data_IF_998155767684
#
_entry.id   IF_998155767684
#
_cell.length_a   1.000
_cell.length_b   1.000
_cell.length_c   1.000
_cell.angle_alpha   90.00
_cell.angle_beta   90.00
_cell.angle_gamma   90.00
#
_symmetry.space_group_name_H-M   'P 1'
#
loop_
_entity.id
_entity.type
_entity.pdbx_description
1 polymer ?
#
# COMPACT_ATOMS: atom_id res chain seq x y z
N UNK A 1 -0.36 -20.13 -1.52
CA UNK A 1 0.13 -19.20 -0.59
C UNK A 1 -0.88 -18.01 0.08
N UNK A 2 -1.20 -17.92 0.96
CA UNK A 2 -2.46 -17.48 1.37
C UNK A 2 -2.25 -15.89 1.75
N UNK A 3 -2.87 -14.98 0.75
CA UNK A 3 -2.57 -13.12 1.21
C UNK A 3 -4.35 -12.75 1.83
N UNK A 4 -3.59 -11.77 2.62
CA UNK A 4 -4.96 -10.75 2.83
C UNK A 4 -4.31 -9.43 2.63
N UNK A 5 -5.90 -8.79 1.85
CA UNK A 5 -5.68 -7.44 0.89
C UNK A 5 -6.82 -6.79 1.77
N UNK A 6 -6.78 -5.69 2.47
CA UNK A 6 -7.53 -5.17 3.24
C UNK A 6 -7.50 -3.71 1.88
N UNK A 7 -8.93 -2.97 1.82
CA UNK A 7 -9.01 -1.66 0.91
C UNK A 7 -9.24 -2.41 -0.54
N UNK A 8 -9.16 -3.31 -1.20
CA UNK A 8 -9.18 -3.94 -2.25
C UNK A 8 -9.77 -3.47 -3.63
N UNK A 9 -10.66 -1.97 -2.77
CA UNK A 9 -11.29 -1.45 -4.27
C UNK A 9 -10.75 0.15 -4.40
N UNK A 10 -9.48 -0.24 -3.61
CA UNK A 10 -8.78 1.30 -4.07
C UNK A 10 -7.71 0.93 -5.84
N UNK A 11 -7.58 2.37 -6.49
CA UNK A 11 -6.75 2.49 -7.58
C UNK A 11 -5.40 1.80 -7.74
N UNK A 12 -4.76 1.98 -6.50
CA UNK A 12 -3.85 1.19 -6.73
C UNK A 12 -3.61 -0.50 -5.97
N UNK A 13 -4.78 -0.94 -5.23
CA UNK A 13 -4.86 -2.15 -4.91
C UNK A 13 -5.40 -3.25 -5.66
N UNK A 14 -5.95 -2.83 -6.72
CA UNK A 14 -6.83 -3.20 -8.51
C UNK A 14 -5.68 -3.11 -9.04
N UNK A 15 -4.48 -2.65 -9.26
CA UNK A 15 -2.80 -2.82 -9.59
C UNK A 15 -2.45 -4.34 -9.30
N UNK A 16 -2.06 -3.72 -8.11
CA UNK A 16 -1.27 -4.72 -6.97
C UNK A 16 -2.13 -5.97 -7.47
N UNK A 17 -3.31 -5.84 -7.46
CA UNK A 17 -4.10 -7.71 -7.94
C UNK A 17 -3.87 -8.29 -8.93
N UNK A 18 -3.61 -7.85 -9.87
CA UNK A 18 -3.90 -7.57 -11.19
C UNK A 18 -2.13 -8.26 -11.58
N UNK A 19 -1.04 -7.59 -10.76
CA UNK A 19 0.35 -7.79 -11.29
C UNK A 19 0.74 -9.22 -9.65
N UNK A 20 -0.26 -9.45 -8.57
CA UNK A 20 -0.20 -10.80 -7.88
C UNK A 20 -0.63 -11.89 -8.67
N UNK A 21 -2.12 -11.47 -9.60
CA UNK A 21 -2.38 -12.67 -10.37
C UNK A 21 -1.40 -13.30 -11.38
N UNK A 22 -1.26 -12.29 -12.17
CA UNK A 22 -0.01 -12.39 -13.38
C UNK A 22 1.06 -13.35 -13.12
N UNK A 23 1.82 -12.81 -11.89
CA UNK A 23 3.16 -13.13 -11.61
C UNK A 23 3.10 -14.82 -10.55
N UNK A 24 1.89 -14.81 -9.84
CA UNK A 24 1.56 -16.41 -9.25
C UNK A 24 1.47 -17.21 -10.44
N UNK A 25 1.34 -16.76 -11.83
CA UNK A 25 0.63 -17.71 -13.56
C UNK A 25 1.74 -17.67 -13.68
N UNK A 26 2.72 -16.85 -14.15
CA UNK A 26 4.22 -16.47 -14.89
C UNK A 26 5.12 -17.76 -14.18
N UNK A 27 5.09 -17.77 -12.39
CA UNK A 27 5.98 -19.03 -11.75
C UNK A 27 5.68 -20.16 -11.55
N UNK A 28 4.52 -20.44 -12.05
CA UNK A 28 4.20 -22.01 -11.51
C UNK A 28 3.20 -22.50 -10.68
N UNK A 29 2.97 -21.15 -9.81
CA UNK A 29 2.50 -20.83 -8.61
C UNK A 29 1.06 -21.09 -8.58
N UNK A 30 0.24 -21.81 -9.18
CA UNK A 30 -1.15 -21.88 -9.17
C UNK A 30 -2.14 -21.94 -7.83
N UNK A 31 -1.59 -22.09 -6.89
CA UNK A 31 -2.20 -22.00 -5.41
C UNK A 31 -2.20 -20.65 -4.91
N UNK A 32 -2.01 -19.31 -5.50
CA UNK A 32 -2.23 -18.16 -4.86
C UNK A 32 -3.52 -18.13 -3.92
N UNK A 33 -3.75 -17.73 -2.98
CA UNK A 33 -5.75 -17.45 -2.74
C UNK A 33 -5.70 -16.48 -1.72
N UNK A 34 -6.32 -15.37 -2.60
CA UNK A 34 -6.23 -14.09 -2.11
C UNK A 34 -7.40 -13.77 -1.28
N UNK A 35 -7.50 -13.37 0.43
CA UNK A 35 -8.68 -13.26 1.13
C UNK A 35 -8.75 -11.48 0.88
N UNK A 36 -10.01 -10.99 0.10
CA UNK A 36 -10.18 -9.40 -0.25
C UNK A 36 -10.98 -9.21 1.11
N UNK A 37 -10.60 -7.90 1.51
CA UNK A 37 -11.38 -7.01 2.43
C UNK A 37 -11.69 -5.76 1.89
N UNK A 38 -12.87 -5.77 2.15
CA UNK A 38 -13.90 -4.69 0.98
C UNK A 38 -15.20 -3.88 1.58
N UNK A 39 -15.77 -3.39 1.68
CA UNK A 39 -16.98 -2.83 2.19
C UNK A 39 -17.84 -2.76 1.01
N UNK A 40 -17.64 -2.54 -0.15
CA UNK A 40 -18.75 -3.01 -1.50
C UNK A 40 -18.26 -3.45 -2.17
N UNK A 41 -18.54 -4.53 -2.64
CA UNK A 41 -18.64 -5.90 -3.18
C UNK A 41 -18.29 -5.41 -5.00
N UNK A 42 -19.69 -4.20 -4.95
CA UNK A 42 -20.09 -3.66 -6.31
C UNK A 42 -18.87 -2.40 -7.37
N UNK A 43 -18.07 -2.17 -5.99
CA UNK A 43 -17.23 -1.50 -6.83
C UNK A 43 -15.51 -1.93 -7.02
N UNK A 44 -15.56 -3.35 -7.33
CA UNK A 44 -14.77 -4.01 -7.87
C UNK A 44 -15.01 -4.16 -9.22
N UNK A 45 -14.22 -4.45 -10.58
CA UNK A 45 -14.74 -4.78 -11.97
C UNK A 45 -14.52 -6.27 -11.57
N UNK A 46 -16.00 -6.36 -12.84
CA UNK A 46 -16.05 -7.48 -12.98
C UNK A 46 -15.06 -8.90 -13.10
N UNK A 47 -13.95 -8.25 -13.92
CA UNK A 47 -12.90 -9.22 -13.86
C UNK A 47 -12.00 -9.84 -12.98
N UNK A 48 -12.10 -8.82 -11.60
CA UNK A 48 -11.55 -9.18 -10.27
C UNK A 48 -12.55 -10.13 -9.96
N UNK A 49 -13.93 -9.37 -10.10
CA UNK A 49 -14.70 -10.58 -9.05
C UNK A 49 -14.88 -12.01 -9.28
N UNK A 50 -14.97 -12.59 -10.33
CA UNK A 50 -15.19 -13.75 -10.97
C UNK A 50 -13.94 -14.25 -10.83
N UNK A 51 -12.75 -14.22 -10.69
CA UNK A 51 -11.83 -15.39 -10.60
C UNK A 51 -11.58 -16.05 -9.11
N UNK A 52 -11.58 -17.34 -9.42
CA UNK A 52 -11.59 -18.21 -8.42
C UNK A 52 -10.43 -18.60 -7.45
N UNK A 53 -9.72 -17.49 -7.67
CA UNK A 53 -8.57 -17.47 -6.75
C UNK A 53 -8.87 -16.55 -5.81
N UNK A 54 -10.14 -15.62 -5.74
CA UNK A 54 -10.53 -14.92 -5.10
C UNK A 54 -11.06 -15.14 -4.22
N UNK A 55 -11.35 -15.01 -2.75
CA UNK A 55 -11.98 -15.45 -1.68
C UNK A 55 -12.58 -13.88 -1.43
N UNK A 56 -13.77 -13.36 -1.21
CA UNK A 56 -14.18 -12.68 -0.56
C UNK A 56 -14.76 -12.14 0.67
N UNK A 57 -14.27 -11.35 1.17
CA UNK A 57 -14.39 -11.18 2.85
C UNK A 57 -15.42 -9.69 3.02
N UNK A 58 -16.69 -9.36 2.82
CA UNK A 58 -17.39 -8.15 3.04
C UNK A 58 -17.49 -8.01 4.62
N UNK A 59 -17.16 -7.01 5.48
CA UNK A 59 -17.28 -6.70 6.57
C UNK A 59 -17.09 -5.04 7.08
N UNK A 60 -17.67 -4.52 8.00
CA UNK A 60 -17.57 -3.03 8.54
C UNK A 60 -16.57 -2.45 9.34
N UNK A 61 -14.91 -3.23 9.04
CA UNK A 61 -13.73 -2.85 9.30
C UNK A 61 -13.66 -1.69 9.23
N UNK A 62 -12.40 -1.68 10.22
CA UNK A 62 -11.60 0.35 9.78
C UNK A 62 -11.44 0.35 8.25
N UNK A 63 -12.12 1.65 8.22
CA UNK A 63 -12.14 1.87 6.78
C UNK A 63 -10.82 1.89 5.50
N UNK A 64 -10.33 0.95 5.01
CA UNK A 64 -9.37 0.51 4.87
C UNK A 64 -8.69 1.88 3.88
N UNK A 65 -7.32 2.23 4.28
CA UNK A 65 -6.53 2.69 4.57
C UNK A 65 -6.89 3.65 3.11
N UNK A 66 -7.46 5.09 3.05
CA UNK A 66 -7.76 5.74 1.94
C UNK A 66 -6.80 6.34 2.07
N UNK A 67 -6.01 6.93 0.72
CA UNK A 67 -4.73 7.95 0.67
C UNK A 67 -5.11 8.96 1.64
N UNK A 68 -6.00 9.21 2.26
CA UNK A 68 -6.24 10.30 2.83
C UNK A 68 -7.46 10.13 3.73
N UNK A 69 -7.43 9.28 4.68
CA UNK A 69 -8.33 9.29 5.91
C UNK A 69 -7.77 9.83 6.97
N UNK A 70 -8.53 10.13 8.30
CA UNK A 70 -8.08 11.07 8.92
C UNK A 70 -7.04 10.28 9.98
N UNK A 71 -6.12 11.06 11.09
CA UNK A 71 -4.69 10.18 11.42
C UNK A 71 -5.38 8.80 12.70
N UNK A 72 -6.54 9.37 13.56
CA UNK A 72 -7.26 8.23 14.04
C UNK A 72 -7.58 6.96 13.22
N UNK A 73 -8.51 6.94 12.22
CA UNK A 73 -8.69 6.14 11.32
C UNK A 73 -7.17 5.23 10.63
N UNK A 74 -6.18 6.51 10.07
CA UNK A 74 -4.87 5.70 9.87
C UNK A 74 -4.19 4.68 10.60
N UNK A 75 -4.31 5.59 11.89
CA UNK A 75 -3.18 4.75 12.85
C UNK A 75 -4.23 3.23 13.65
N UNK A 76 -5.06 3.74 14.10
CA UNK A 76 -5.82 2.97 14.34
C UNK A 76 -6.76 2.04 13.57
N UNK A 77 -6.95 1.96 12.81
CA UNK A 77 -7.37 1.13 11.67
C UNK A 77 -6.26 0.13 11.28
N UNK A 78 -5.12 0.14 10.99
CA UNK A 78 -3.43 -0.42 10.64
C UNK A 78 -3.17 -1.11 12.06
N UNK A 79 -3.39 -0.47 13.27
CA UNK A 79 -2.78 -1.02 14.61
C UNK A 79 -4.11 -2.57 14.90
N UNK A 80 -5.20 -2.71 14.86
CA UNK A 80 -6.32 -3.04 14.47
C UNK A 80 -6.16 -4.73 13.76
N UNK A 81 -5.46 -4.39 12.29
CA UNK A 81 -4.80 -5.14 10.74
C UNK A 81 -4.09 -5.84 11.84
N UNK A 82 -3.08 -4.93 12.43
CA UNK A 82 -1.32 -6.04 12.85
C UNK A 82 -1.86 -6.71 13.86
N UNK A 83 -2.97 -6.33 14.99
CA UNK A 83 -3.08 -7.02 16.13
C UNK A 83 -3.82 -8.41 15.77
N UNK A 84 -4.93 -8.82 14.73
CA UNK A 84 -5.61 -9.50 14.36
C UNK A 84 -4.30 -10.34 13.60
N UNK A 85 -3.12 -9.85 12.92
CA UNK A 85 -1.94 -10.57 12.60
C UNK A 85 -1.24 -11.79 13.62
N UNK A 86 -0.72 -10.89 14.61
CA UNK A 86 0.11 -10.93 15.48
C UNK A 86 -0.95 -11.88 16.64
N UNK A 87 -1.92 -11.99 17.00
CA UNK A 87 -2.61 -12.83 17.59
C UNK A 87 -3.62 -14.24 16.69
N UNK A 88 -3.23 -14.18 15.54
CA UNK A 88 -3.63 -15.16 14.99
C UNK A 88 -3.08 -16.10 14.98
N UNK A 89 -3.58 -17.67 14.92
CA UNK A 89 -2.92 -19.21 15.34
C UNK A 89 -3.44 -19.95 13.79
N UNK A 90 -2.23 -20.50 13.11
CA UNK A 90 -0.97 -19.61 13.28
C UNK A 90 -0.92 -18.10 13.13
N UNK A 91 -0.04 -17.45 13.65
CA UNK A 91 0.89 -15.66 13.73
C UNK A 91 0.64 -15.70 11.43
N UNK A 92 0.45 -14.42 11.18
CA UNK A 92 0.04 -14.18 10.06
C UNK A 92 1.98 -14.00 10.04
N UNK A 93 2.65 -14.83 9.16
CA UNK A 93 4.52 -14.19 9.19
C UNK A 93 4.57 -12.60 9.11
N UNK A 94 4.15 -12.21 8.04
CA UNK A 94 4.23 -10.87 7.16
C UNK A 94 3.38 -9.79 6.98
N UNK A 95 3.10 -8.20 7.68
CA UNK A 95 2.40 -7.66 7.75
C UNK A 95 3.33 -6.29 6.02
N UNK A 96 2.73 -5.99 5.50
CA UNK A 96 3.03 -5.04 4.54
C UNK A 96 1.91 -3.94 4.92
N UNK A 97 2.86 -2.93 5.26
CA UNK A 97 2.13 -1.54 5.84
C UNK A 97 1.63 -0.57 4.62
N UNK A 98 0.91 -0.36 4.26
CA UNK A 98 -0.17 0.85 3.23
C UNK A 98 0.63 2.28 3.56
N UNK A 99 1.95 2.42 2.86
CA UNK A 99 2.06 3.49 2.79
C UNK A 99 2.02 4.06 1.68
N UNK A 100 3.30 3.29 0.97
CA UNK A 100 3.57 3.75 -1.08
C UNK A 100 3.95 5.49 -0.88
N UNK A 101 5.04 5.60 0.25
CA UNK A 101 5.41 7.14 0.17
C UNK A 101 6.61 7.51 -0.19
N UNK A 102 6.83 9.16 0.25
CA UNK A 102 8.45 9.60 -0.01
C UNK A 102 8.96 8.64 1.54
N UNK A 103 10.64 8.47 1.62
CA UNK A 103 11.08 8.07 2.55
C UNK A 103 10.97 8.94 4.08
N UNK A 104 9.84 8.64 4.72
CA UNK A 104 9.87 9.07 6.23
C UNK A 104 10.24 8.79 7.29
N UNK A 105 11.03 7.84 7.33
CA UNK A 105 11.79 7.17 7.93
C UNK A 105 12.98 7.97 8.89
N UNK A 106 13.17 9.14 8.22
CA UNK A 106 14.32 10.04 8.45
C UNK A 106 13.53 11.23 9.65
N UNK A 107 12.20 10.92 9.17
CA UNK A 107 11.62 12.03 9.98
C UNK A 107 11.16 12.39 11.17
N UNK A 108 11.26 13.29 11.93
CA UNK A 108 10.75 13.02 13.15
C UNK A 108 9.04 13.58 13.11
N UNK A 109 8.26 13.54 14.26
CA UNK A 109 6.96 13.95 13.98
C UNK A 109 6.94 15.47 14.02
N UNK A 110 5.96 15.91 12.80
CA UNK A 110 5.40 17.13 12.76
C UNK A 110 6.81 17.87 11.55
N UNK A 111 7.24 17.26 11.42
CA UNK A 111 8.55 17.61 9.90
C UNK A 111 7.52 17.59 8.87
N UNK A 112 6.54 16.64 8.65
CA UNK A 112 5.84 16.47 7.53
C UNK A 112 4.51 16.01 8.23
N UNK A 113 3.73 16.37 8.71
CA UNK A 113 2.47 15.94 9.36
C UNK A 113 1.83 14.74 8.58
N UNK A 114 1.73 14.69 7.26
CA UNK A 114 0.84 13.79 6.81
C UNK A 114 1.68 12.34 6.79
N UNK A 115 2.47 12.76 7.28
CA UNK A 115 3.21 11.28 8.11
C UNK A 115 3.31 10.54 9.37
N UNK A 116 3.06 11.65 9.99
CA UNK A 116 3.20 11.09 11.45
C UNK A 116 2.21 10.01 11.93
N UNK A 117 1.10 9.66 10.81
CA UNK A 117 0.48 8.77 11.42
C UNK A 117 1.64 7.32 10.72
N UNK A 118 2.37 7.09 9.85
CA UNK A 118 3.13 6.13 9.27
C UNK A 118 4.43 5.68 10.51
N UNK A 119 4.47 7.09 10.79
CA UNK A 119 5.87 7.08 11.91
C UNK A 119 5.25 6.16 13.06
N UNK A 120 3.74 6.66 13.35
CA UNK A 120 3.27 5.18 14.65
C UNK A 120 2.96 4.21 13.91
N UNK A 121 2.66 3.46 12.89
CA UNK A 121 2.16 2.61 12.38
C UNK A 121 3.72 1.51 12.46
N UNK A 122 4.45 2.29 12.23
CA UNK A 122 5.69 1.65 11.73
C UNK A 122 6.47 1.42 12.95
N UNK A 123 6.64 1.71 13.92
CA UNK A 123 6.67 1.48 15.71
C UNK A 123 6.37 0.67 16.00
N UNK A 124 4.55 0.82 15.77
CA UNK A 124 3.81 -0.42 16.26
C UNK A 124 4.02 -1.88 15.44
N UNK A 125 4.00 -1.77 14.36
CA UNK A 125 4.44 -2.65 13.74
C UNK A 125 5.76 -3.99 14.56
N UNK A 126 6.64 -2.84 14.03
CA UNK A 126 7.99 -3.17 15.00
C UNK A 126 8.59 -3.55 16.22
N UNK A 127 6.82 -3.48 16.98
CA UNK A 127 7.24 -3.50 18.22
C UNK A 127 6.52 -5.02 18.51
N UNK A 128 5.85 -5.63 17.82
CA UNK A 128 5.19 -7.45 17.64
C UNK A 128 6.25 -8.28 17.63
N UNK A 129 6.20 -9.40 17.91
CA UNK A 129 7.15 -10.22 18.40
C UNK A 129 6.32 -11.51 16.90
N UNK A 130 5.66 -11.31 16.91
CA UNK A 130 5.25 -12.94 15.87
C UNK A 130 4.97 -12.85 14.26
N UNK A 131 5.26 -11.03 13.83
CA UNK A 131 5.03 -10.55 12.37
C UNK A 131 5.91 -9.66 11.98
N UNK A 132 6.61 -10.18 10.83
CA UNK A 132 7.84 -9.41 10.27
C UNK A 132 7.02 -8.15 9.40
N UNK A 133 7.73 -7.18 10.06
CA UNK A 133 7.72 -5.57 9.59
C UNK A 133 7.59 -5.64 8.03
N UNK A 134 7.26 -4.62 7.19
CA UNK A 134 7.83 -4.82 5.70
C UNK A 134 7.10 -3.39 5.30
N UNK A 135 7.85 -2.37 4.72
CA UNK A 135 7.12 -0.98 4.44
C UNK A 135 7.98 -0.57 3.23
N UNK A 136 6.88 -0.35 2.14
CA UNK A 136 7.56 -0.21 0.98
C UNK A 136 7.04 1.48 0.50
N UNK A 137 8.27 1.97 -0.19
CA UNK A 137 8.88 2.87 -0.59
C UNK A 137 8.75 3.42 -2.14
N UNK A 138 8.15 4.20 -2.40
CA UNK A 138 8.01 4.31 -3.75
C UNK A 138 7.82 5.60 -4.22
N UNK A 139 8.71 6.58 -3.48
CA UNK A 139 8.31 7.94 -3.39
C UNK A 139 7.02 8.78 -3.78
N UNK A 140 6.96 9.56 -4.82
CA UNK A 140 5.68 10.27 -5.04
C UNK A 140 5.23 9.69 -6.35
N UNK A 141 3.81 8.85 -6.60
CA UNK A 141 2.77 8.40 -7.40
C UNK A 141 2.64 9.32 -8.82
N UNK A 142 3.44 9.73 -9.38
CA UNK A 142 3.61 9.78 -10.95
C UNK A 142 2.47 10.48 -11.46
N UNK A 143 1.16 9.87 -11.15
CA UNK A 143 0.16 10.09 -11.60
C UNK A 143 -0.45 11.43 -11.18
N UNK A 144 -0.75 11.54 -9.58
CA UNK A 144 -1.20 12.74 -8.94
C UNK A 144 -0.14 13.64 -8.98
N UNK A 145 0.77 13.54 -9.12
CA UNK A 145 2.24 14.78 -9.10
C UNK A 145 1.77 15.23 -10.25
N UNK A 146 1.55 14.63 -11.47
CA UNK A 146 1.62 15.64 -12.97
C UNK A 146 -0.01 15.66 -12.91
N UNK A 147 -0.98 15.40 -12.16
CA UNK A 147 -2.35 15.96 -12.59
C UNK A 147 -2.73 17.21 -11.45
N UNK A 148 -3.79 18.02 -12.15
CA UNK A 148 -4.07 19.13 -11.64
C UNK A 148 -4.28 18.67 -10.50
N UNK A 149 -4.75 18.11 -9.64
CA UNK A 149 -4.78 17.85 -8.17
C UNK A 149 -4.05 18.36 -7.20
N UNK A 150 -2.89 18.86 -7.66
CA UNK A 150 -1.33 18.99 -6.51
C UNK A 150 -0.74 20.20 -7.31
N UNK A 151 -1.66 20.93 -8.86
CA UNK A 151 -1.62 21.84 -9.46
C UNK A 151 -0.16 21.99 -9.82
N UNK A 152 1.16 20.89 -9.89
CA UNK A 152 2.43 21.03 -9.48
C UNK A 152 2.80 21.65 -11.58
N UNK A 153 1.91 21.08 -12.69
CA UNK A 153 2.16 21.12 -14.25
C UNK A 153 0.62 21.97 -14.69
N UNK A 154 0.58 22.72 -14.79
CA UNK A 154 0.11 23.45 -15.92
C UNK A 154 0.30 23.51 -17.36
N UNK A 155 -0.50 22.57 -17.72
CA UNK A 155 -0.28 22.38 -19.43
C UNK A 155 -0.59 23.16 -20.69
N UNK A 156 -1.91 23.72 -20.16
CA UNK A 156 -2.27 24.74 -20.73
C UNK A 156 -1.69 26.33 -20.31
N UNK A 157 -0.74 26.76 -19.68
CA UNK A 157 0.06 27.48 -19.60
C UNK A 157 1.27 27.71 -19.84
N UNK A 158 1.54 26.25 -19.60
CA UNK A 158 3.32 25.87 -19.98
C UNK A 158 3.72 26.24 -18.93
N UNK A 159 3.34 25.79 -17.59
CA UNK A 159 3.94 26.26 -16.53
C UNK A 159 4.26 24.85 -15.26
N UNK A 160 5.48 25.10 -15.00
CA UNK A 160 5.82 24.04 -13.68
C UNK A 160 5.97 24.65 -12.23
N UNK A 161 5.19 24.68 -11.22
CA UNK A 161 5.00 24.98 -9.91
C UNK A 161 6.06 23.93 -9.01
N UNK A 162 6.79 24.42 -8.74
CA UNK A 162 7.95 24.25 -7.58
C UNK A 162 7.56 24.88 -6.21
N UNK A 163 8.17 24.24 -4.77
CA UNK A 163 8.45 25.08 -3.66
C UNK A 163 10.05 24.99 -3.72
N UNK A 164 10.88 25.60 -3.14
CA UNK A 164 11.82 25.52 -2.24
C UNK A 164 12.96 26.09 -3.54
N UNK A 165 14.35 26.16 -3.92
CA UNK A 165 15.05 26.73 -4.54
C UNK A 165 15.22 25.75 -5.98
N UNK A 166 14.34 24.86 -5.68
CA UNK A 166 14.33 23.81 -7.64
C UNK A 166 15.49 22.74 -7.84
N UNK A 167 16.29 22.80 -6.56
CA UNK A 167 17.58 21.91 -6.59
C UNK A 167 17.07 20.45 -5.91
N UNK A 168 16.11 20.43 -5.32
CA UNK A 168 15.55 19.38 -4.59
C UNK A 168 15.17 18.06 -5.64
N UNK A 169 15.68 16.75 -5.41
CA UNK A 169 15.29 15.96 -5.76
C UNK A 169 14.21 15.51 -5.46
N UNK A 170 13.23 14.84 -6.74
CA UNK A 170 11.87 14.24 -6.33
C UNK A 170 12.18 12.89 -7.47
N UNK A 171 11.89 12.36 -5.76
CA UNK A 171 11.75 10.70 -6.71
C UNK A 171 9.91 10.29 -6.69
N UNK A 172 9.74 9.97 -8.10
CA UNK A 172 8.50 9.39 -8.09
C UNK A 172 8.34 7.47 -8.95
N UNK A 173 7.42 7.01 -8.57
CA UNK A 173 6.74 6.15 -9.43
C UNK A 173 5.57 6.07 -9.96
N UNK A 174 5.11 5.17 -10.93
CA UNK A 174 3.75 5.12 -11.46
C UNK A 174 2.84 4.15 -10.66
N UNK A 175 1.58 4.16 -10.68
CA UNK A 175 1.12 3.63 -10.00
C UNK A 175 1.31 2.26 -10.08
N UNK A 176 1.36 1.55 -11.39
CA UNK A 176 1.42 -0.01 -12.11
C UNK A 176 3.36 -0.22 -11.69
N UNK A 177 4.30 0.24 -11.80
CA UNK A 177 5.84 -0.34 -11.25
C UNK A 177 5.37 -0.18 -10.05
N UNK A 178 4.73 0.61 -9.22
CA UNK A 178 4.72 0.19 -7.69
C UNK A 178 3.80 -0.48 -7.46
N UNK A 179 3.02 -1.04 -7.98
CA UNK A 179 2.12 -2.38 -8.12
C UNK A 179 2.92 -3.47 -8.11
N UNK A 180 3.67 -3.46 -8.99
CA UNK A 180 4.62 -4.17 -9.67
C UNK A 180 5.47 -4.93 -8.53
N UNK A 181 6.44 -3.96 -8.54
CA UNK A 181 7.17 -3.52 -7.18
C UNK A 181 6.79 -4.27 -5.88
N UNK A 182 5.61 -4.07 -5.45
CA UNK A 182 4.50 -4.59 -4.62
C UNK A 182 3.68 -5.84 -4.35
N UNK A 183 3.56 -6.48 -5.61
CA UNK A 183 3.72 -7.52 -5.72
C UNK A 183 4.53 -8.70 -5.87
N UNK A 184 5.84 -8.00 -6.26
CA UNK A 184 7.22 -9.16 -6.19
C UNK A 184 7.60 -9.24 -4.73
N UNK A 185 7.68 -7.73 -3.77
CA UNK A 185 7.71 -7.65 -2.42
C UNK A 185 6.68 -8.95 -1.93
N UNK A 186 5.74 -8.79 -2.41
CA UNK A 186 4.91 -10.00 -1.46
C UNK A 186 5.01 -11.41 -1.48
N UNK A 187 5.36 -11.59 -3.16
CA UNK A 187 5.67 -12.76 -3.34
C UNK A 187 7.19 -13.54 -2.68
N UNK A 188 8.01 -12.41 -2.39
CA UNK A 188 9.55 -12.99 -1.76
C UNK A 188 9.05 -13.47 -0.33
N UNK A 189 8.91 -14.41 0.19
CA UNK A 189 9.25 -14.66 1.41
C UNK A 189 9.94 -13.95 2.69
N UNK A 190 11.20 -13.84 2.22
CA UNK A 190 12.40 -12.93 2.39
C UNK A 190 12.35 -11.60 3.11
N UNK A 191 11.15 -10.66 2.17
CA UNK A 191 11.26 -9.63 2.32
C UNK A 191 11.02 -9.31 3.50
N UNK A 192 11.53 -8.54 4.13
CA UNK A 192 11.47 -8.09 5.94
C UNK A 192 12.05 -6.44 5.73
N UNK A 193 11.62 -5.69 6.57
CA UNK A 193 12.38 -3.97 7.10
C UNK A 193 11.41 -2.93 5.99
N UNK A 194 12.39 -2.09 5.43
CA UNK A 194 12.33 -0.83 4.68
C UNK A 194 12.90 -1.40 3.34
N UNK A 195 11.88 -1.13 2.31
CA UNK A 195 12.13 -1.33 0.55
C UNK A 195 11.44 0.04 -0.04
N UNK A 196 12.62 -0.17 -1.16
CA UNK A 196 13.04 1.20 -1.81
C UNK A 196 12.21 0.59 -3.20
N UNK A 197 11.52 0.95 -4.50
CA UNK A 197 10.57 0.97 -5.58
C UNK A 197 12.13 1.91 -5.79
N UNK A 198 13.05 1.55 -6.63
CA UNK A 198 14.29 2.00 -7.40
C UNK A 198 14.39 1.57 -8.68
#
# INVERSE_FOLDING_TARGET
>A
MKLGIAGVTGKFARRLLTHLLDSSTSNGQESLTVKRYCRDPAKLPSSLSSSPRLELLQGSGPRGARLLGDDKLMVEGQKALIDVCDAATPPVPRYVSSDWALGYTKLKLRELFPKDPMIHVKEYLESKRNVTSVHILVGGFVEPIFSSFFGIVDADSDVIRHWGDGSEIMEGTTYDDAARFTARTVLDCQASGVLRCR
#
